data_IF_763946626262
#
_entry.id   IF_763946626262
#
_cell.length_a   1.000
_cell.length_b   1.000
_cell.length_c   1.000
_cell.angle_alpha   90.00
_cell.angle_beta   90.00
_cell.angle_gamma   90.00
#
_symmetry.space_group_name_H-M   'P 1'
#
loop_
_entity.id
_entity.type
_entity.pdbx_description
1 polymer ?
#
# COMPACT_ATOMS: atom_id res chain seq x y z
N UNK A 1 -12.56 7.41 -18.27
CA UNK A 1 -11.37 8.23 -17.52
C UNK A 1 -11.71 7.84 -15.48
N UNK A 2 -11.00 6.67 -15.18
CA UNK A 2 -11.58 6.68 -13.80
C UNK A 2 -11.24 7.71 -13.04
N UNK A 3 -12.29 8.20 -12.16
CA UNK A 3 -12.71 8.65 -11.07
C UNK A 3 -11.49 9.47 -9.77
N UNK A 4 -10.93 8.28 -9.73
CA UNK A 4 -9.73 8.10 -8.90
C UNK A 4 -8.38 9.21 -9.26
N UNK A 5 -7.97 8.63 -10.79
CA UNK A 5 -7.06 9.13 -11.33
C UNK A 5 -7.74 10.79 -11.79
N UNK A 6 -8.83 11.09 -12.07
CA UNK A 6 -9.05 12.08 -12.28
C UNK A 6 -8.83 13.55 -11.03
N UNK A 7 -8.88 12.82 -9.51
CA UNK A 7 -9.01 13.27 -8.62
C UNK A 7 -8.05 13.50 -8.31
N UNK A 8 -6.90 12.46 -8.50
CA UNK A 8 -5.10 12.73 -8.45
C UNK A 8 -4.54 13.83 -9.47
N UNK A 9 -5.31 14.07 -10.53
CA UNK A 9 -4.39 14.41 -11.38
C UNK A 9 -4.71 16.59 -11.04
N UNK A 10 -5.83 16.68 -10.27
CA UNK A 10 -6.41 17.46 -9.93
C UNK A 10 -5.84 18.51 -8.76
N UNK A 11 -5.11 17.54 -7.66
CA UNK A 11 -4.85 17.50 -6.69
C UNK A 11 -3.50 17.10 -6.11
N UNK A 12 -3.01 16.25 -6.78
CA UNK A 12 -1.38 16.14 -6.73
C UNK A 12 -0.06 16.53 -7.25
N UNK A 13 0.90 17.68 -7.08
CA UNK A 13 1.53 17.57 -8.12
C UNK A 13 2.52 16.71 -9.06
N UNK A 14 2.23 17.17 -10.28
CA UNK A 14 2.93 16.50 -11.21
C UNK A 14 4.65 15.92 -10.72
N UNK A 15 4.84 15.06 -10.22
CA UNK A 15 5.89 14.56 -9.68
C UNK A 15 6.48 13.39 -10.18
N UNK A 16 5.71 12.78 -10.69
CA UNK A 16 5.67 11.27 -11.04
C UNK A 16 4.58 11.22 -12.62
N UNK A 17 5.20 10.11 -13.58
CA UNK A 17 4.88 9.85 -14.47
C UNK A 17 3.82 8.08 -14.20
N UNK A 18 2.68 8.03 -13.38
CA UNK A 18 2.31 6.82 -13.24
C UNK A 18 1.68 5.94 -14.37
N UNK A 19 1.57 4.86 -13.91
CA UNK A 19 0.98 4.15 -14.67
C UNK A 19 -0.89 4.78 -14.43
N UNK A 20 -1.65 4.42 -15.57
CA UNK A 20 -2.95 4.22 -15.86
C UNK A 20 -4.08 3.24 -14.93
N UNK A 21 -3.20 2.73 -13.65
CA UNK A 21 -4.03 1.46 -13.28
C UNK A 21 -4.27 2.20 -11.23
N UNK A 22 -5.63 1.52 -11.29
CA UNK A 22 -5.92 1.83 -9.87
C UNK A 22 -5.75 0.43 -9.31
N UNK A 23 -4.61 0.12 -8.26
CA UNK A 23 -4.86 -0.81 -7.62
C UNK A 23 -5.50 -1.11 -6.25
N UNK A 24 -6.48 -1.55 -5.67
CA UNK A 24 -7.18 -1.75 -4.84
C UNK A 24 -6.69 -3.19 -3.50
N UNK A 25 -6.43 -3.91 -4.15
CA UNK A 25 -6.48 -5.09 -3.05
C UNK A 25 -5.38 -5.76 -3.88
N UNK A 26 -4.52 -6.74 -2.63
CA UNK A 26 -3.50 -7.14 -2.99
C UNK A 26 -3.15 -8.54 -2.08
N UNK A 27 -2.81 -9.30 -2.52
CA UNK A 27 -2.60 -10.87 -1.52
C UNK A 27 -1.49 -12.02 -2.02
N UNK A 28 -0.47 -12.27 -1.15
CA UNK A 28 0.47 -12.44 -1.63
C UNK A 28 1.35 -12.01 -2.44
N UNK A 29 1.69 -12.48 -3.74
CA UNK A 29 2.78 -11.76 -4.99
C UNK A 29 1.43 -11.41 -5.79
N UNK A 30 0.49 -11.00 -5.63
CA UNK A 30 -0.98 -10.65 -6.89
C UNK A 30 -1.25 -9.28 -6.12
N UNK A 31 -1.70 -8.27 -7.18
CA UNK A 31 -2.54 -7.12 -7.28
C UNK A 31 -3.71 -7.42 -7.88
N UNK A 32 -4.62 -6.68 -7.27
CA UNK A 32 -5.97 -6.84 -8.24
C UNK A 32 -6.78 -4.97 -8.49
N UNK A 33 -6.99 -4.41 -9.84
CA UNK A 33 -7.16 -3.39 -10.06
C UNK A 33 -8.71 -3.35 -9.65
N UNK A 34 -9.18 -1.94 -9.49
CA UNK A 34 -10.32 -1.56 -9.50
C UNK A 34 -11.93 -2.21 -10.15
N UNK A 35 -10.88 -2.77 -11.61
CA UNK A 35 -11.58 -3.53 -12.62
C UNK A 35 -11.64 -4.96 -12.03
N UNK A 36 -11.02 -4.98 -11.21
CA UNK A 36 -10.78 -6.89 -10.73
C UNK A 36 -10.21 -7.26 -11.53
N UNK A 37 -8.81 -6.78 -12.37
CA UNK A 37 -8.10 -7.41 -13.25
C UNK A 37 -7.03 -8.11 -12.57
N UNK A 38 -6.25 -8.90 -11.89
CA UNK A 38 -5.05 -9.45 -11.62
C UNK A 38 -4.09 -9.25 -11.98
N UNK A 39 -3.23 -9.23 -11.53
CA UNK A 39 -1.74 -8.87 -12.09
C UNK A 39 -0.78 -9.54 -10.71
N UNK A 40 0.20 -10.29 -11.43
CA UNK A 40 1.35 -10.79 -10.80
C UNK A 40 2.58 -9.78 -10.56
N UNK A 41 2.87 -9.41 -9.59
CA UNK A 41 3.54 -8.28 -9.15
C UNK A 41 5.18 -8.61 -8.91
N UNK A 42 5.80 -8.08 -10.09
CA UNK A 42 7.12 -8.60 -10.50
C UNK A 42 7.95 -7.31 -10.21
N UNK A 43 7.56 -6.00 -9.26
CA UNK A 43 7.96 -4.99 -8.43
C UNK A 43 8.14 -5.01 -7.33
N UNK A 44 6.95 -5.49 -6.76
CA UNK A 44 6.89 -5.50 -5.34
C UNK A 44 6.91 -4.19 -4.16
N UNK A 45 6.25 -2.95 -5.02
CA UNK A 45 6.43 -1.94 -4.88
C UNK A 45 8.05 -0.83 -4.90
N UNK A 46 8.91 -1.81 -5.35
CA UNK A 46 10.23 -1.18 -5.94
C UNK A 46 11.18 -1.95 -4.68
N UNK A 47 10.93 -3.39 -4.57
CA UNK A 47 11.62 -4.43 -3.71
C UNK A 47 10.79 -3.80 -1.79
N UNK A 48 10.08 -2.73 -1.67
CA UNK A 48 9.34 -3.39 -0.39
C UNK A 48 8.54 -4.10 -0.04
N UNK A 49 7.79 -4.68 -0.93
CA UNK A 49 6.61 -5.61 -0.01
C UNK A 49 7.42 -6.98 -0.13
N UNK A 50 8.64 -7.31 0.06
CA UNK A 50 9.56 -8.71 0.29
C UNK A 50 8.59 -9.63 0.64
N UNK A 51 7.58 -9.88 1.89
CA UNK A 51 6.92 -10.09 2.16
C UNK A 51 5.49 -10.33 1.50
N UNK A 52 5.03 -10.09 0.58
CA UNK A 52 3.99 -9.86 -0.15
C UNK A 52 2.99 -8.99 0.52
N UNK A 53 2.04 -8.96 -0.29
CA UNK A 53 0.61 -8.10 0.43
C UNK A 53 -0.45 -9.15 1.20
N UNK A 54 -0.72 -8.68 2.70
CA UNK A 54 -1.75 -9.38 3.15
C UNK A 54 -1.07 -10.49 4.01
N UNK A 55 0.49 -10.45 4.38
CA UNK A 55 1.29 -11.03 5.44
C UNK A 55 0.41 -11.37 6.95
N UNK A 56 -0.02 -12.22 7.03
CA UNK A 56 -1.03 -12.55 8.52
C UNK A 56 -0.06 -11.92 9.39
N UNK A 57 1.31 -12.44 9.77
CA UNK A 57 1.96 -12.16 10.63
C UNK A 57 2.39 -10.92 10.86
N UNK A 58 2.75 -10.18 9.34
CA UNK A 58 2.96 -8.72 9.48
C UNK A 58 1.79 -8.00 9.91
N UNK A 59 0.42 -7.91 9.81
CA UNK A 59 -0.46 -6.85 9.64
C UNK A 59 -0.97 -7.23 11.46
N UNK A 60 -1.05 -8.40 12.13
CA UNK A 60 -1.29 -9.06 13.44
C UNK A 60 -0.44 -7.62 14.31
N UNK A 61 1.02 -7.83 13.96
CA UNK A 61 1.94 -7.19 14.45
C UNK A 61 1.57 -5.50 14.85
N UNK A 62 1.39 -5.54 13.47
CA UNK A 62 1.37 -3.85 13.53
C UNK A 62 -0.14 -3.27 14.02
N UNK A 63 -1.23 -4.26 13.79
CA UNK A 63 -2.58 -4.00 14.41
C UNK A 63 -2.41 -3.76 16.19
N UNK A 64 -1.43 -5.15 16.40
CA UNK A 64 -1.58 -4.97 17.83
C UNK A 64 -0.63 -3.94 18.62
N UNK A 65 0.12 -3.36 17.80
CA UNK A 65 1.10 -1.80 18.40
C UNK A 65 0.49 -1.00 18.39
N UNK A 66 -0.39 -0.97 17.00
CA UNK A 66 -1.42 0.41 17.11
C UNK A 66 -2.29 0.62 18.06
N UNK A 67 -2.97 -0.74 18.85
CA UNK A 67 -4.29 -0.85 19.53
C UNK A 67 -3.35 -0.13 20.51
N UNK A 68 -2.55 -0.57 21.42
CA UNK A 68 -1.35 -0.46 22.55
C UNK A 68 -0.74 1.17 22.69
N UNK A 69 -0.02 1.29 21.16
CA UNK A 69 0.49 2.44 21.67
C UNK A 69 1.80 2.99 20.30
N UNK A 70 1.68 4.00 19.67
CA UNK A 70 2.72 3.96 18.33
C UNK A 70 3.88 5.46 18.83
N UNK A 71 3.66 5.53 19.68
CA UNK A 71 4.70 7.38 19.76
C UNK A 71 5.03 7.53 20.86
N UNK A 72 6.22 7.48 21.69
CA UNK A 72 6.19 8.28 22.64
C UNK A 72 7.20 9.21 22.69
N UNK A 73 7.99 9.65 21.36
CA UNK A 73 9.57 10.22 21.56
C UNK A 73 10.71 9.22 22.07
N UNK A 74 11.83 9.83 21.72
CA UNK A 74 13.05 9.27 22.31
C UNK A 74 13.09 9.25 23.79
N UNK A 75 12.35 10.45 24.89
CA UNK A 75 12.54 10.62 25.84
C UNK A 75 11.67 10.00 26.64
N UNK A 76 11.06 8.86 26.41
CA UNK A 76 10.46 7.60 27.49
C UNK A 76 10.68 6.39 27.17
N UNK A 77 10.93 5.63 27.80
CA UNK A 77 10.91 3.83 28.09
C UNK A 77 9.17 3.55 27.80
N UNK A 78 9.10 2.64 26.93
CA UNK A 78 7.88 1.72 26.43
C UNK A 78 7.88 0.21 25.69
#
# INVERSE_FOLDING_TARGET
MNQTIKKADNYFLKTYNRYPIVLESGEGVYLVDDAGKKYLDFAAGIGVFALGYQNKKYNEALKTQIDQLIHTSNLFYN
#
